data_IF_461448203176
#
_entry.id   IF_461448203176
#
_cell.length_a   1.000
_cell.length_b   1.000
_cell.length_c   1.000
_cell.angle_alpha   90.00
_cell.angle_beta   90.00
_cell.angle_gamma   90.00
#
_symmetry.space_group_name_H-M   'P 1'
#
loop_
_entity.id
_entity.type
_entity.pdbx_description
1 polymer ?
#
# COMPACT_ATOMS: atom_id res chain seq x y z
N UNK A 1 -76.61 9.97 2.66
CA UNK A 1 -77.52 9.89 3.94
C UNK A 1 -77.70 9.11 4.73
N UNK A 2 -77.14 8.50 6.06
CA UNK A 2 -76.74 7.66 6.96
C UNK A 2 -75.34 7.57 7.03
N UNK A 3 -74.95 6.92 8.08
CA UNK A 3 -75.21 7.06 9.50
C UNK A 3 -73.54 6.83 10.32
N UNK A 4 -73.33 7.82 10.85
CA UNK A 4 -72.91 7.82 12.25
C UNK A 4 -72.58 6.71 13.30
N UNK A 5 -71.15 5.77 13.58
CA UNK A 5 -71.01 4.78 14.77
C UNK A 5 -69.86 4.76 15.19
N UNK A 6 -69.63 5.44 16.28
CA UNK A 6 -68.74 5.42 16.86
C UNK A 6 -68.72 4.51 17.87
N UNK A 7 -67.49 3.76 18.51
CA UNK A 7 -66.81 2.78 19.18
C UNK A 7 -65.70 2.83 19.89
N UNK A 8 -65.00 3.39 20.94
CA UNK A 8 -64.08 3.34 21.66
C UNK A 8 -63.19 2.81 22.54
N UNK A 9 -62.01 3.63 23.20
CA UNK A 9 -61.10 2.34 22.54
C UNK A 9 -60.50 1.36 23.38
N UNK A 10 -59.53 0.14 23.57
CA UNK A 10 -58.96 -0.52 24.07
C UNK A 10 -57.69 -0.21 24.34
N UNK A 11 -57.54 0.07 25.10
CA UNK A 11 -56.37 0.26 26.57
C UNK A 11 -55.43 -1.30 26.36
N UNK A 12 -54.75 -1.45 25.67
CA UNK A 12 -54.01 -2.51 26.02
C UNK A 12 -52.52 -2.33 26.99
N UNK A 13 -52.44 -2.96 28.31
CA UNK A 13 -51.62 -3.45 29.40
C UNK A 13 -50.53 -3.00 28.75
N UNK A 14 -49.47 -2.17 29.08
CA UNK A 14 -47.92 -1.97 28.74
C UNK A 14 -47.19 -2.95 29.86
N UNK A 15 -46.77 -4.00 29.35
CA UNK A 15 -46.07 -5.12 30.64
C UNK A 15 -44.56 -4.42 30.56
N UNK A 16 -44.01 -3.97 31.54
CA UNK A 16 -42.41 -3.65 31.52
C UNK A 16 -41.78 -4.40 31.74
N UNK A 17 -41.21 -5.05 30.70
CA UNK A 17 -40.01 -6.35 31.04
C UNK A 17 -38.48 -5.67 30.86
N UNK A 18 -38.03 -5.19 32.37
CA UNK A 18 -37.11 -5.02 32.67
C UNK A 18 -35.52 -6.32 31.97
N UNK A 19 -35.76 -5.64 30.92
CA UNK A 19 -34.33 -6.35 29.85
C UNK A 19 -32.90 -5.96 30.61
N UNK A 20 -31.95 -7.00 31.73
CA UNK A 20 -31.08 -6.17 31.99
C UNK A 20 -30.06 -6.57 30.77
N UNK A 21 -29.87 -5.46 30.60
CA UNK A 21 -28.65 -5.05 29.49
C UNK A 21 -27.21 -6.12 29.95
N UNK A 22 -27.13 -7.47 29.95
CA UNK A 22 -25.58 -7.69 30.14
C UNK A 22 -25.13 -6.85 29.40
N UNK A 23 -24.20 -5.60 29.22
CA UNK A 23 -22.81 -4.95 28.46
C UNK A 23 -22.31 -6.21 28.79
N UNK A 24 -21.87 -7.09 27.49
CA UNK A 24 -20.73 -7.65 27.17
C UNK A 24 -19.95 -6.38 26.42
N UNK A 25 -18.93 -6.16 27.92
CA UNK A 25 -17.63 -5.65 27.53
C UNK A 25 -16.71 -6.71 26.20
N UNK A 26 -17.01 -5.84 25.04
CA UNK A 26 -16.47 -6.90 24.12
C UNK A 26 -14.96 -6.80 24.30
N UNK A 27 -13.78 -7.55 24.49
CA UNK A 27 -12.71 -7.51 24.89
C UNK A 27 -12.12 -6.75 23.81
N UNK A 28 -11.59 -5.30 23.83
CA UNK A 28 -10.24 -4.44 23.66
C UNK A 28 -9.31 -5.57 23.18
N UNK A 29 -9.60 -6.35 22.25
CA UNK A 29 -8.83 -7.01 21.10
C UNK A 29 -7.20 -6.21 21.04
N UNK A 30 -6.14 -5.86 20.99
CA UNK A 30 -4.99 -5.22 20.56
C UNK A 30 -5.72 -5.60 19.07
N UNK A 31 -5.77 -4.49 18.34
CA UNK A 31 -5.87 -4.25 16.38
C UNK A 31 -4.68 -3.92 15.78
N UNK A 32 -4.27 -4.23 15.60
CA UNK A 32 -3.43 -4.07 14.58
C UNK A 32 -3.65 -2.62 13.35
N UNK A 33 -3.64 -1.65 13.34
CA UNK A 33 -4.18 -0.79 12.60
C UNK A 33 -3.34 -0.05 10.99
N UNK A 34 -3.59 -0.06 10.06
CA UNK A 34 -3.39 0.47 8.74
C UNK A 34 -3.28 1.80 8.57
N UNK A 35 -2.12 2.74 7.69
CA UNK A 35 -2.85 3.69 7.36
C UNK A 35 -2.27 4.04 5.84
N UNK A 36 -2.95 4.55 4.88
CA UNK A 36 -1.75 4.91 3.61
C UNK A 36 -2.14 6.31 3.36
N UNK A 37 -0.70 6.90 3.02
CA UNK A 37 -0.67 8.42 2.66
C UNK A 37 -0.36 8.56 1.21
N UNK A 38 -0.79 9.05 0.55
CA UNK A 38 0.90 9.70 -0.52
C UNK A 38 0.79 10.62 -1.85
N UNK A 39 1.23 10.95 -2.94
CA UNK A 39 0.74 11.43 -3.84
C UNK A 39 1.42 10.84 -5.33
N UNK A 40 0.87 11.48 -5.76
CA UNK A 40 1.03 11.42 -7.36
C UNK A 40 1.61 12.84 -8.10
N UNK A 41 2.51 13.02 -8.33
CA UNK A 41 3.95 14.30 -8.78
C UNK A 41 4.43 13.72 -10.38
N UNK A 42 4.39 15.37 -11.16
CA UNK A 42 3.90 16.27 -10.62
C UNK A 42 1.77 15.97 -10.57
N UNK A 43 1.30 17.15 -10.30
CA UNK A 43 0.03 17.58 -10.31
C UNK A 43 -0.06 18.00 -11.99
N UNK A 44 -1.13 17.78 -12.44
CA UNK A 44 -1.82 17.66 -14.08
C UNK A 44 -2.90 18.49 -14.15
N UNK A 45 -2.04 20.25 -14.84
CA UNK A 45 -2.83 21.18 -15.10
C UNK A 45 -2.87 21.09 -16.51
N UNK A 46 -4.06 22.06 -16.60
CA UNK A 46 -4.96 21.33 -18.01
C UNK A 46 -5.49 20.44 -18.63
N UNK A 47 -5.42 20.03 -19.83
CA UNK A 47 -6.33 18.99 -20.25
C UNK A 47 -5.04 18.49 -21.35
N UNK A 48 -4.15 17.97 -21.14
CA UNK A 48 -3.12 17.30 -22.07
C UNK A 48 -3.68 16.27 -23.09
N UNK A 49 -3.15 16.84 -24.32
CA UNK A 49 -3.67 16.03 -25.50
C UNK A 49 -3.02 14.14 -25.42
N UNK A 50 -1.59 14.43 -24.63
CA UNK A 50 -0.91 13.55 -24.16
C UNK A 50 -0.96 13.07 -22.89
N UNK A 51 -0.58 11.62 -22.58
CA UNK A 51 -0.31 11.32 -20.96
C UNK A 51 1.16 12.10 -20.47
N UNK A 52 0.62 12.36 -19.30
CA UNK A 52 1.81 12.78 -18.83
C UNK A 52 2.72 11.93 -17.52
N UNK A 53 3.90 11.71 -17.70
CA UNK A 53 4.74 10.81 -16.77
C UNK A 53 4.54 11.38 -15.58
N UNK A 54 4.06 10.56 -14.55
CA UNK A 54 3.71 10.62 -12.49
C UNK A 54 5.02 9.82 -12.35
N UNK A 55 4.86 10.01 -10.79
CA UNK A 55 5.32 9.59 -10.07
C UNK A 55 4.13 8.93 -8.72
N UNK A 56 4.59 7.93 -8.57
CA UNK A 56 3.68 7.34 -7.37
C UNK A 56 4.38 7.38 -5.72
N UNK A 57 4.25 8.57 -5.09
CA UNK A 57 5.25 8.55 -3.56
C UNK A 57 3.80 7.63 -3.16
N UNK A 58 3.99 6.59 -1.85
CA UNK A 58 3.30 5.88 -0.85
C UNK A 58 3.78 6.37 0.16
N UNK A 59 3.05 5.93 1.35
CA UNK A 59 3.73 6.07 2.98
C UNK A 59 2.79 5.50 3.45
N UNK A 60 2.99 3.79 4.15
CA UNK A 60 2.09 3.18 4.84
C UNK A 60 2.94 3.64 6.51
N UNK A 61 1.72 3.56 7.89
CA UNK A 61 2.10 3.15 9.27
C UNK A 61 0.98 2.31 9.67
N UNK A 62 1.41 1.27 10.20
CA UNK A 62 1.01 0.12 11.17
C UNK A 62 1.24 0.50 12.34
N UNK A 63 0.43 0.31 13.24
CA UNK A 63 0.34 0.65 14.60
C UNK A 63 -0.45 -0.90 15.42
N UNK A 64 -0.02 -1.08 16.47
CA UNK A 64 -0.93 -1.65 17.51
C UNK A 64 0.24 -2.48 18.23
N UNK A 65 -0.58 -3.73 19.11
CA UNK A 65 0.14 -4.14 20.03
C UNK A 65 0.03 -5.69 20.21
N UNK A 66 -0.38 -6.76 19.00
CA UNK A 66 -0.52 -7.72 18.91
C UNK A 66 0.45 -8.91 19.49
N UNK A 67 1.73 -8.55 18.59
CA UNK A 67 3.30 -9.31 18.86
C UNK A 67 3.86 -8.49 20.50
N UNK A 68 3.37 -9.70 21.96
CA UNK A 68 3.85 -9.57 22.99
C UNK A 68 3.00 -7.99 23.67
N UNK A 69 2.09 -7.65 23.36
CA UNK A 69 1.24 -6.36 24.22
C UNK A 69 2.16 -4.74 23.64
N UNK A 70 3.15 -4.79 22.62
CA UNK A 70 4.29 -4.15 22.16
C UNK A 70 3.83 -3.63 20.83
N UNK A 71 3.84 -4.71 19.96
CA UNK A 71 4.10 -4.05 18.51
C UNK A 71 3.15 -4.66 17.50
N UNK A 72 2.78 -3.94 16.15
CA UNK A 72 1.47 -4.84 15.33
C UNK A 72 2.35 -6.01 14.85
N UNK A 73 1.03 -6.79 14.54
CA UNK A 73 1.29 -8.11 13.86
C UNK A 73 2.31 -7.99 12.59
N UNK A 74 2.71 -9.36 12.58
CA UNK A 74 3.31 -9.94 11.26
C UNK A 74 2.98 -9.54 9.68
N UNK A 75 2.69 -8.07 9.00
CA UNK A 75 2.54 -8.44 7.73
C UNK A 75 3.10 -9.84 6.67
N UNK A 76 1.79 -10.57 5.95
CA UNK A 76 2.33 -11.61 5.48
C UNK A 76 1.98 -11.26 4.20
N UNK A 77 1.18 -10.59 3.62
CA UNK A 77 0.30 -9.84 2.15
C UNK A 77 0.21 -8.66 2.26
N UNK A 78 0.77 -8.21 1.19
CA UNK A 78 -0.12 -6.74 1.01
C UNK A 78 -0.74 -6.71 -0.45
N UNK A 79 -1.97 -6.23 -0.86
CA UNK A 79 -2.76 -6.24 -2.08
C UNK A 79 -3.22 -4.56 -2.14
N UNK A 80 -2.75 -4.11 -3.15
CA UNK A 80 -2.86 -2.84 -3.56
C UNK A 80 -3.85 -2.59 -4.46
N UNK A 81 -4.93 -1.92 -4.67
CA UNK A 81 -5.65 -2.03 -5.62
C UNK A 81 -5.67 -0.60 -5.93
N UNK A 82 -5.54 -0.06 -7.38
CA UNK A 82 -5.31 1.45 -8.11
C UNK A 82 -6.78 1.93 -9.14
N UNK A 83 -7.24 2.63 -8.85
CA UNK A 83 -8.30 3.34 -9.68
C UNK A 83 -8.09 3.37 -10.98
N UNK A 84 -9.14 3.77 -12.24
CA UNK A 84 -8.79 3.70 -13.60
C UNK A 84 -8.27 5.01 -13.38
N UNK A 85 -7.24 5.42 -14.68
CA UNK A 85 -6.84 7.37 -15.21
C UNK A 85 -5.14 6.84 -15.24
N UNK A 86 -4.18 5.96 -14.22
CA UNK A 86 -3.46 5.58 -14.91
C UNK A 86 -2.53 4.37 -16.03
N UNK A 87 -1.85 4.56 -16.37
CA UNK A 87 -1.28 3.53 -17.11
C UNK A 87 0.41 3.67 -16.77
N UNK A 88 0.59 1.93 -16.49
CA UNK A 88 1.97 1.66 -16.64
C UNK A 88 2.50 0.82 -17.66
N UNK A 89 3.78 1.25 -17.92
CA UNK A 89 4.25 1.45 -18.77
C UNK A 89 5.30 0.53 -18.93
N UNK A 90 5.33 -0.68 -18.19
CA UNK A 90 6.12 -1.26 -17.80
C UNK A 90 7.10 -2.34 -18.86
N UNK A 91 6.61 -2.48 -20.07
CA UNK A 91 6.74 -3.21 -20.92
C UNK A 91 8.22 -2.18 -21.89
N UNK A 92 7.97 -0.92 -21.69
CA UNK A 92 8.93 -0.44 -22.81
C UNK A 92 10.05 -0.07 -21.64
N UNK A 93 10.56 -0.34 -20.82
CA UNK A 93 11.50 -0.13 -19.54
C UNK A 93 12.31 -1.51 -19.28
N UNK A 94 13.64 -1.82 -19.72
CA UNK A 94 14.33 -2.90 -19.26
C UNK A 94 13.78 -3.50 -17.77
N UNK A 95 13.99 -4.60 -17.90
CA UNK A 95 13.40 -5.62 -17.00
C UNK A 95 14.57 -6.11 -15.83
N UNK A 96 14.15 -6.30 -14.85
CA UNK A 96 15.42 -7.42 -14.06
C UNK A 96 14.73 -8.37 -13.66
N UNK A 97 15.85 -9.47 -14.00
CA UNK A 97 15.29 -10.98 -13.53
C UNK A 97 15.72 -11.27 -12.15
N UNK A 98 14.33 -11.56 -11.16
CA UNK A 98 14.17 -11.95 -9.97
C UNK A 98 15.84 -13.08 -9.67
N UNK A 99 15.98 -14.04 -11.06
CA UNK A 99 16.51 -14.81 -10.47
C UNK A 99 18.30 -14.80 -10.36
N UNK A 100 18.55 -13.55 -11.11
CA UNK A 100 19.83 -12.85 -11.34
C UNK A 100 20.20 -11.60 -10.40
N UNK A 101 19.10 -11.40 -9.91
CA UNK A 101 19.34 -10.73 -8.38
C UNK A 101 19.52 -11.03 -6.88
N UNK A 102 18.91 -12.52 -6.93
CA UNK A 102 18.95 -13.02 -6.13
C UNK A 102 20.45 -13.88 -5.72
N UNK A 103 20.96 -14.46 -7.02
CA UNK A 103 22.26 -15.16 -6.93
C UNK A 103 23.10 -14.08 -7.01
N UNK A 104 22.91 -13.15 -7.54
CA UNK A 104 23.90 -11.58 -7.19
C UNK A 104 23.89 -11.09 -5.77
N UNK A 105 22.93 -11.54 -5.11
CA UNK A 105 23.16 -11.20 -3.25
C UNK A 105 22.13 -10.13 -3.15
N UNK A 106 21.82 -9.69 -4.27
CA UNK A 106 20.96 -8.29 -4.59
C UNK A 106 21.68 -6.78 -4.83
N UNK A 107 22.90 -7.49 -5.56
CA UNK A 107 23.63 -6.11 -6.14
C UNK A 107 23.59 -5.42 -7.02
N UNK A 108 22.66 -3.92 -6.76
CA UNK A 108 22.08 -3.16 -7.94
C UNK A 108 22.74 -3.20 -9.30
N UNK A 109 23.69 -3.71 -9.70
CA UNK A 109 24.81 -4.16 -10.75
C UNK A 109 24.15 -5.37 -11.77
N UNK A 110 23.13 -6.09 -10.77
CA UNK A 110 22.52 -7.24 -11.72
C UNK A 110 21.56 -6.82 -12.54
N UNK A 111 21.20 -5.41 -12.40
CA UNK A 111 19.68 -5.29 -13.41
C UNK A 111 20.59 -4.57 -14.18
N UNK A 112 19.75 -4.16 -15.32
CA UNK A 112 19.93 -4.00 -16.28
C UNK A 112 20.15 -2.05 -15.98
N UNK A 113 21.06 -1.13 -16.56
CA UNK A 113 20.66 0.17 -16.36
C UNK A 113 19.70 0.66 -16.94
N UNK A 114 18.65 1.59 -15.86
CA UNK A 114 17.22 1.60 -16.45
C UNK A 114 15.71 0.74 -15.99
N UNK A 115 16.17 -0.13 -15.83
CA UNK A 115 15.48 -1.04 -14.69
C UNK A 115 15.23 -0.46 -13.36
N UNK A 116 15.80 0.24 -12.74
CA UNK A 116 15.38 0.82 -11.66
C UNK A 116 14.00 1.80 -11.46
N UNK A 117 12.96 1.33 -11.38
CA UNK A 117 12.02 2.22 -11.31
C UNK A 117 11.87 3.10 -9.90
N UNK A 118 12.26 2.76 -8.87
CA UNK A 118 11.54 3.70 -7.52
C UNK A 118 12.66 3.40 -6.50
N UNK A 119 12.63 4.00 -5.54
CA UNK A 119 13.19 3.43 -4.30
C UNK A 119 12.50 3.91 -2.84
N UNK A 120 12.62 4.26 -1.98
CA UNK A 120 12.20 3.74 -0.42
C UNK A 120 12.99 3.42 0.37
N UNK A 121 12.09 3.10 1.68
CA UNK A 121 12.26 2.38 2.86
C UNK A 121 11.22 1.64 3.67
N UNK A 122 11.98 1.00 4.49
CA UNK A 122 10.63 0.46 5.08
C UNK A 122 11.25 0.58 6.80
N UNK A 123 10.45 0.75 7.51
CA UNK A 123 10.82 0.48 8.79
C UNK A 123 10.44 -0.60 9.85
N UNK A 124 10.97 -1.53 10.59
CA UNK A 124 10.77 -2.57 10.89
C UNK A 124 11.13 -2.89 12.65
N UNK A 125 10.51 -3.83 13.48
CA UNK A 125 10.94 -3.89 14.65
C UNK A 125 11.06 -5.08 15.29
N UNK A 126 11.81 -6.13 15.36
CA UNK A 126 11.99 -7.26 16.09
C UNK A 126 12.55 -7.60 17.88
N UNK A 127 11.48 -7.71 18.50
CA UNK A 127 12.16 -7.79 19.94
C UNK A 127 12.69 -6.11 20.44
N UNK A 128 14.23 -6.37 20.61
CA UNK A 128 14.97 -5.24 21.03
C UNK A 128 15.45 -4.18 19.90
N UNK A 129 15.15 -4.98 18.36
CA UNK A 129 16.40 -4.69 17.28
C UNK A 129 15.23 -3.82 16.54
N UNK A 130 15.43 -2.73 15.93
CA UNK A 130 14.95 -2.22 15.06
C UNK A 130 15.67 -2.01 13.94
N UNK A 131 15.07 -1.90 12.42
CA UNK A 131 16.32 -2.02 11.41
C UNK A 131 14.63 -0.70 10.60
N UNK A 132 15.89 -0.17 9.72
CA UNK A 132 15.80 0.75 8.23
C UNK A 132 15.99 0.15 7.22
N UNK A 133 15.36 -0.74 6.77
CA UNK A 133 15.59 -1.03 5.50
C UNK A 133 15.70 -0.28 4.19
N UNK A 134 16.92 -0.28 3.46
CA UNK A 134 16.64 1.15 2.06
C UNK A 134 16.14 -0.04 0.96
N UNK A 135 15.21 0.78 0.20
CA UNK A 135 14.31 -0.15 -0.60
C UNK A 135 14.69 -0.01 -2.07
N UNK A 136 15.03 -0.63 -3.06
CA UNK A 136 15.49 -0.37 -4.66
C UNK A 136 14.11 -1.08 -5.02
N UNK A 137 13.40 -0.23 -6.25
CA UNK A 137 12.27 -1.25 -7.06
C UNK A 137 12.74 -1.39 -8.22
N UNK A 138 12.26 -2.05 -8.89
CA UNK A 138 13.32 -2.63 -10.30
C UNK A 138 11.53 -2.55 -11.26
N UNK A 139 11.63 -2.48 -11.78
CA UNK A 139 11.12 -3.45 -12.93
C UNK A 139 10.89 -4.69 -13.44
N UNK A 140 10.01 -5.47 -13.12
CA UNK A 140 9.93 -7.23 -13.32
C UNK A 140 9.88 -7.45 -14.58
N UNK A 141 10.30 -9.25 -14.95
CA UNK A 141 10.71 -9.13 -16.08
C UNK A 141 8.94 -9.03 -17.05
N UNK A 142 8.89 -8.40 -18.45
CA UNK A 142 7.95 -8.32 -19.28
C UNK A 142 7.34 -6.86 -18.88
N UNK A 143 7.83 -6.28 -17.42
CA UNK A 143 7.14 -5.35 -16.93
C UNK A 143 5.74 -5.50 -16.17
N UNK A 144 5.74 -7.09 -15.79
CA UNK A 144 4.59 -7.39 -15.31
C UNK A 144 4.50 -7.72 -13.63
N UNK A 145 5.73 -7.11 -13.30
CA UNK A 145 5.93 -6.90 -11.77
C UNK A 145 6.89 -6.08 -11.30
N UNK A 146 7.25 -5.49 -9.94
CA UNK A 146 7.63 -4.65 -9.52
C UNK A 146 8.71 -5.57 -8.29
N UNK A 147 9.86 -5.93 -8.51
CA UNK A 147 10.82 -6.40 -7.52
C UNK A 147 11.38 -5.30 -6.54
N UNK A 148 11.10 -5.40 -5.91
CA UNK A 148 11.12 -5.07 -4.29
C UNK A 148 12.34 -5.20 -3.52
N UNK A 149 13.24 -5.09 -3.75
CA UNK A 149 15.01 -4.90 -3.37
C UNK A 149 15.21 -4.31 -1.50
N UNK A 150 15.48 -4.83 -0.56
CA UNK A 150 15.01 -4.48 0.75
C UNK A 150 16.57 -4.57 1.28
N UNK A 151 17.55 -3.85 1.43
CA UNK A 151 18.57 -3.87 2.34
C UNK A 151 18.74 -3.44 3.76
N UNK A 152 19.67 -4.03 4.42
CA UNK A 152 20.25 -3.51 5.94
C UNK A 152 20.96 -4.06 5.86
N UNK A 153 22.32 -3.44 6.26
CA UNK A 153 23.92 -3.98 6.97
C UNK A 153 23.75 -3.90 8.18
N UNK A 154 23.10 -2.54 9.16
CA UNK A 154 23.15 -2.95 10.59
C UNK A 154 21.83 -2.11 10.98
N UNK A 155 20.60 -2.41 11.86
CA UNK A 155 21.71 -3.97 13.23
C UNK A 155 22.24 -5.04 12.52
N UNK A 156 20.83 -5.30 11.63
CA UNK A 156 20.89 -6.88 11.23
C UNK A 156 21.07 -6.76 9.59
N UNK A 157 21.93 -7.57 8.88
CA UNK A 157 22.16 -8.16 7.61
C UNK A 157 21.07 -8.36 7.07
N UNK A 158 19.96 -7.78 6.18
CA UNK A 158 18.85 -8.46 5.39
C UNK A 158 19.50 -7.62 4.06
N UNK A 159 18.73 -8.98 2.97
CA UNK A 159 18.95 -8.73 1.68
C UNK A 159 17.88 -9.64 0.93
N UNK A 160 16.64 -9.17 0.83
CA UNK A 160 15.25 -9.88 0.58
C UNK A 160 14.68 -9.28 -0.57
N UNK A 161 14.02 -9.95 -1.49
CA UNK A 161 13.32 -9.46 -2.51
C UNK A 161 11.81 -9.93 -2.23
N UNK A 162 11.40 -9.02 -3.04
CA UNK A 162 9.61 -9.37 -3.10
C UNK A 162 9.31 -8.86 -4.64
N UNK A 163 8.65 -9.99 -5.30
CA UNK A 163 8.21 -9.75 -6.34
C UNK A 163 6.69 -9.65 -6.45
N UNK A 164 6.57 -8.62 -6.92
CA UNK A 164 5.39 -8.23 -6.49
C UNK A 164 4.38 -8.02 -7.61
N UNK A 165 3.85 -8.47 -8.16
CA UNK A 165 3.02 -9.34 -9.52
C UNK A 165 2.06 -8.04 -9.50
N UNK A 166 1.96 -7.46 -10.93
CA UNK A 166 1.03 -6.81 -11.87
C UNK A 166 0.13 -6.97 -12.01
N UNK A 167 -1.22 -7.09 -11.75
CA UNK A 167 -2.29 -7.74 -12.61
C UNK A 167 -3.48 -6.55 -13.08
N UNK A 168 -3.64 -6.44 -14.17
CA UNK A 168 -4.88 -5.61 -14.81
C UNK A 168 -5.72 -6.11 -14.63
N UNK A 169 -7.31 -5.34 -14.07
CA UNK A 169 -8.42 -5.64 -13.77
C UNK A 169 -9.88 -5.33 -14.60
N UNK A 170 -9.26 -5.57 -15.81
CA UNK A 170 -10.21 -5.73 -16.75
C UNK A 170 -11.50 -6.36 -16.58
N UNK A 171 -12.63 -5.53 -16.39
CA UNK A 171 -14.04 -5.25 -16.71
C UNK A 171 -14.54 -4.77 -15.07
N UNK A 172 -13.26 -4.62 -14.22
CA UNK A 172 -13.81 -4.05 -12.83
C UNK A 172 -14.10 -2.25 -12.58
N UNK A 173 -15.31 -2.28 -12.37
CA UNK A 173 -15.75 -0.62 -12.40
C UNK A 173 -15.26 0.08 -11.73
N UNK A 174 -14.74 -0.17 -10.28
CA UNK A 174 -13.60 0.90 -9.53
C UNK A 174 -12.29 0.47 -9.79
N UNK A 175 -11.73 -0.20 -9.91
CA UNK A 175 -9.85 -0.47 -10.17
C UNK A 175 -9.87 -1.19 -11.63
N UNK A 176 -8.41 -0.26 -11.82
CA UNK A 176 -7.80 -0.89 -12.80
C UNK A 176 -6.86 -2.00 -13.07
N UNK A 177 -5.97 -1.81 -12.12
CA UNK A 177 -4.23 -2.47 -11.47
C UNK A 177 -4.41 -3.21 -10.01
N UNK A 178 -4.38 -4.24 -9.93
CA UNK A 178 -3.89 -4.95 -8.43
C UNK A 178 -2.13 -4.97 -8.57
N UNK A 179 -1.35 -4.62 -7.36
CA UNK A 179 -0.46 -5.08 -6.79
C UNK A 179 -0.55 -6.08 -5.75
N UNK A 180 0.60 -7.13 -5.74
CA UNK A 180 0.24 -8.33 -4.91
C UNK A 180 1.83 -8.78 -3.75
N UNK A 181 1.42 -8.27 -3.29
CA UNK A 181 3.10 -7.94 -2.38
C UNK A 181 3.14 -9.24 -1.34
N UNK A 182 3.74 -10.29 -1.70
CA UNK A 182 4.05 -11.16 -1.27
C UNK A 182 5.14 -11.37 0.10
N UNK A 183 5.19 -10.87 1.13
CA UNK A 183 5.91 -11.06 2.29
C UNK A 183 6.33 -12.06 2.32
N UNK A 184 8.33 -12.22 2.54
CA UNK A 184 8.82 -13.20 2.24
C UNK A 184 8.92 -13.82 3.91
N UNK A 185 9.51 -15.29 4.33
CA UNK A 185 9.40 -15.70 5.90
C UNK A 185 10.71 -14.52 6.22
N UNK A 186 11.76 -14.96 5.74
CA UNK A 186 12.87 -14.28 5.64
C UNK A 186 12.98 -12.17 6.46
N UNK A 187 11.30 -11.74 6.24
CA UNK A 187 11.05 -10.58 6.09
C UNK A 187 10.30 -10.31 7.38
N UNK A 188 9.55 -11.68 7.77
CA UNK A 188 8.22 -12.10 8.45
C UNK A 188 9.09 -12.59 10.03
N UNK A 189 10.27 -13.00 9.51
CA UNK A 189 11.02 -13.64 11.08
C UNK A 189 12.48 -13.75 10.51
N UNK A 190 13.29 -13.08 11.56
CA UNK A 190 14.87 -12.61 11.27
C UNK A 190 15.67 -13.73 11.39
N UNK A 191 15.16 -14.89 12.19
CA UNK A 191 15.67 -15.53 12.95
C UNK A 191 14.69 -16.28 13.91
N UNK A 192 15.25 -17.88 13.97
CA UNK A 192 13.57 -18.47 14.89
C UNK A 192 13.44 -17.81 16.31
N UNK A 193 11.82 -17.43 16.18
CA UNK A 193 11.22 -16.78 17.61
C UNK A 193 11.13 -15.28 17.39
N UNK A 194 12.38 -14.74 16.67
CA UNK A 194 12.06 -13.41 16.07
C UNK A 194 11.35 -13.06 15.16
N UNK A 195 9.86 -12.98 15.52
CA UNK A 195 9.08 -12.24 14.59
C UNK A 195 9.22 -10.96 14.83
N UNK A 196 9.02 -10.22 13.55
CA UNK A 196 8.88 -8.90 12.73
C UNK A 196 7.27 -8.27 13.07
N UNK A 197 7.55 -6.76 12.94
CA UNK A 197 6.75 -6.17 12.91
C UNK A 197 6.99 -4.78 12.07
N UNK A 198 6.23 -4.63 10.93
CA UNK A 198 6.31 -3.66 9.72
C UNK A 198 5.89 -2.38 10.19
N UNK A 199 6.22 -1.46 10.61
CA UNK A 199 6.09 -0.22 11.31
C UNK A 199 5.70 0.74 10.26
N UNK A 200 6.57 1.22 9.43
CA UNK A 200 6.11 2.26 8.23
C UNK A 200 6.94 2.05 7.20
N UNK A 201 6.67 2.02 5.98
CA UNK A 201 7.15 2.09 4.69
C UNK A 201 6.56 4.03 3.83
N UNK A 202 7.90 4.06 3.35
CA UNK A 202 7.97 5.14 1.84
C UNK A 202 8.37 3.88 1.05
N UNK A 203 7.94 4.13 -0.32
CA UNK A 203 7.99 4.22 -1.66
C UNK A 203 7.69 5.02 -2.78
N UNK A 204 8.46 5.63 -3.43
CA UNK A 204 8.15 5.79 -4.46
C UNK A 204 8.51 5.45 -6.04
N UNK A 205 8.03 5.03 -6.44
CA UNK A 205 7.78 4.40 -8.11
C UNK A 205 7.62 5.63 -9.12
N UNK A 206 7.92 5.43 -10.62
CA UNK A 206 8.04 6.04 -11.57
C UNK A 206 8.42 7.70 -11.58
N UNK A 207 8.03 8.29 -12.51
CA UNK A 207 8.73 9.81 -12.53
C UNK A 207 9.91 10.06 -13.94
N UNK A 208 10.48 8.49 -13.89
CA UNK A 208 11.36 8.36 -14.77
C UNK A 208 10.78 8.32 -16.11
N UNK A 209 11.51 8.49 -17.71
CA UNK A 209 11.15 7.86 -18.75
C UNK A 209 12.23 7.16 -19.73
N UNK A 210 12.00 6.51 -20.54
CA UNK A 210 12.63 5.99 -21.52
C UNK A 210 11.86 6.33 -23.15
N UNK A 211 13.33 6.13 -23.70
CA UNK A 211 12.68 7.20 -25.31
C UNK A 211 12.39 5.68 -26.38
N UNK A 212 11.35 5.25 -26.83
CA UNK A 212 11.15 4.27 -27.45
C UNK A 212 10.66 3.94 -28.89
N UNK A 213 10.58 3.64 -29.94
CA UNK A 213 9.93 3.59 -31.22
C UNK A 213 8.29 3.24 -31.23
N UNK A 214 7.52 3.80 -31.50
CA UNK A 214 6.38 3.77 -31.96
C UNK A 214 5.67 4.19 -33.60
N UNK A 215 5.09 3.20 -34.24
CA UNK A 215 4.45 3.39 -35.46
C UNK A 215 5.58 4.52 -36.47
N UNK A 216 7.18 3.93 -36.31
CA UNK A 216 8.06 4.56 -36.91
C UNK A 216 8.17 6.15 -36.06
N UNK A 217 8.21 6.85 -35.34
CA UNK A 217 8.50 7.77 -34.57
C UNK A 217 8.89 6.99 -33.17
N UNK A 218 10.03 8.06 -32.93
CA UNK A 218 10.45 8.27 -31.56
C UNK A 218 9.58 9.18 -30.37
N UNK A 219 9.22 8.37 -29.38
CA UNK A 219 8.40 9.09 -28.48
C UNK A 219 9.33 8.39 -27.17
N UNK A 220 8.61 9.42 -26.09
CA UNK A 220 8.76 10.00 -24.75
C UNK A 220 7.67 8.86 -24.14
N UNK A 221 8.38 7.72 -23.18
CA UNK A 221 7.53 7.37 -22.66
C UNK A 221 7.36 7.43 -20.71
N UNK A 222 6.71 7.92 -20.36
CA UNK A 222 6.50 7.48 -18.59
C UNK A 222 6.36 6.27 -17.97
N UNK A 223 7.06 5.61 -16.92
CA UNK A 223 6.77 4.81 -16.11
C UNK A 223 5.44 4.36 -15.97
N UNK A 224 4.92 5.37 -14.98
CA UNK A 224 3.48 5.51 -14.75
C UNK A 224 3.13 6.94 -15.70
N UNK A 225 2.12 7.18 -16.63
CA UNK A 225 1.18 8.15 -16.89
C UNK A 225 0.08 8.20 -16.45
N UNK A 226 -0.79 9.18 -16.65
CA UNK A 226 -1.63 9.73 -16.24
C UNK A 226 -2.81 11.25 -17.35
N UNK A 227 -3.15 11.26 -17.99
CA UNK A 227 -4.41 12.06 -18.46
C UNK A 227 -4.72 13.27 -17.62
N UNK A 228 -5.18 13.27 -16.41
CA UNK A 228 -5.52 14.03 -15.44
C UNK A 228 -5.16 13.87 -13.54
N UNK A 229 -4.49 14.41 -13.22
CA UNK A 229 -4.62 14.29 -11.59
C UNK A 229 -4.28 16.10 -11.39
N UNK A 230 -5.60 16.70 -11.52
CA UNK A 230 -5.82 18.39 -11.01
C UNK A 230 -5.19 18.70 -9.61
N UNK A 231 -4.22 19.55 -9.45
CA UNK A 231 -3.94 19.96 -8.41
C UNK A 231 -4.96 20.08 -6.89
N UNK A 232 -5.25 19.02 -5.93
CA UNK A 232 -5.69 19.37 -4.65
C UNK A 232 -6.82 18.02 -4.87
N UNK A 233 -7.05 17.19 -6.06
CA UNK A 233 -7.93 16.14 -6.46
C UNK A 233 -7.20 14.55 -5.47
N UNK A 234 -8.20 14.08 -5.58
CA UNK A 234 -7.58 13.18 -4.65
C UNK A 234 -8.12 11.75 -5.35
N UNK A 235 -6.56 10.55 -5.32
CA UNK A 235 -6.76 9.20 -5.85
C UNK A 235 -6.79 8.43 -4.97
N UNK A 236 -8.42 7.59 -5.29
CA UNK A 236 -8.65 6.49 -4.40
C UNK A 236 -7.89 4.99 -4.78
N UNK A 237 -7.21 4.89 -3.45
CA UNK A 237 -6.48 3.12 -3.51
C UNK A 237 -7.44 2.41 -2.35
N UNK A 238 -7.69 0.95 -2.67
CA UNK A 238 -7.93 0.31 -1.71
C UNK A 238 -6.62 -0.71 -1.44
N UNK A 239 -6.49 -0.90 0.08
CA UNK A 239 -4.76 -1.70 0.30
C UNK A 239 -5.84 -2.92 1.25
N UNK A 240 -5.02 -4.03 1.02
CA UNK A 240 -5.53 -5.22 2.14
C UNK A 240 -4.19 -5.78 2.61
N UNK A 241 -4.30 -5.47 3.78
CA UNK A 241 -2.76 -6.06 4.80
C UNK A 241 -3.47 -7.43 5.26
N UNK A 242 -2.70 -8.55 4.93
CA UNK A 242 -2.50 -10.14 5.90
C UNK A 242 -2.13 -9.94 6.72
N UNK A 243 -2.19 -10.27 7.58
CA UNK A 243 -1.16 -10.60 8.74
C UNK A 243 -1.42 -11.97 9.95
N UNK A 244 -0.17 -12.28 10.42
CA UNK A 244 -0.06 -13.71 10.88
C UNK A 244 -0.73 -13.39 12.36
N UNK A 245 -2.01 -14.83 12.24
CA UNK A 245 -2.64 -15.43 13.83
C UNK A 245 -3.72 -13.87 13.63
N UNK A 246 -3.68 -12.56 12.82
CA UNK A 246 -5.13 -12.41 12.92
C UNK A 246 -5.82 -11.78 12.06
N UNK A 247 -7.24 -11.50 11.44
CA UNK A 247 -7.95 -10.96 10.09
C UNK A 247 -7.15 -9.77 10.00
N UNK A 248 -7.60 -9.70 8.50
CA UNK A 248 -6.66 -9.41 7.13
C UNK A 248 -7.60 -7.81 7.52
N UNK A 249 -7.25 -6.63 7.65
CA UNK A 249 -7.64 -5.20 7.57
C UNK A 249 -7.15 -4.64 6.00
N UNK A 250 -8.75 -4.27 5.61
CA UNK A 250 -8.82 -3.72 4.25
C UNK A 250 -9.49 -1.70 4.63
N UNK A 251 -8.21 -1.01 4.17
CA UNK A 251 -8.48 0.31 4.39
C UNK A 251 -8.84 0.66 2.69
N UNK A 252 -9.07 1.77 2.25
CA UNK A 252 -9.78 2.61 1.27
C UNK A 252 -9.03 4.00 1.84
N UNK A 253 -7.89 4.37 0.55
CA UNK A 253 -6.86 5.50 1.18
C UNK A 253 -6.99 6.48 -0.10
N UNK A 254 -6.38 7.84 0.51
CA UNK A 254 -6.80 8.56 -0.56
C UNK A 254 -5.08 8.99 -1.10
N UNK A 255 -4.59 9.64 -2.14
CA UNK A 255 -3.14 9.70 -2.48
C UNK A 255 -3.80 10.77 -3.27
N UNK A 256 -2.97 12.65 -2.58
CA UNK A 256 -2.89 13.39 -3.35
C UNK A 256 -2.21 13.80 -4.65
N UNK A 257 -3.27 14.70 -5.41
CA UNK A 257 -2.37 15.22 -7.09
C UNK A 257 -1.19 16.21 -6.45
N UNK A 258 -0.14 16.04 -6.47
CA UNK A 258 0.86 16.96 -6.48
C UNK A 258 1.05 17.36 -5.07
N UNK A 259 0.39 17.24 -3.87
CA UNK A 259 0.53 16.70 -2.56
C UNK A 259 0.29 15.84 -1.62
N UNK A 260 1.05 15.16 -0.96
CA UNK A 260 0.12 14.14 -0.33
C UNK A 260 -0.57 14.36 0.70
N UNK A 261 -2.11 14.39 1.14
CA UNK A 261 -2.80 14.20 2.50
C UNK A 261 -1.96 13.81 3.80
N UNK A 262 -2.22 15.30 4.60
CA UNK A 262 -1.76 14.31 6.03
C UNK A 262 -2.13 13.12 6.38
N UNK A 263 -1.68 12.73 6.97
CA UNK A 263 -2.25 11.00 7.73
C UNK A 263 -3.20 11.97 8.58
N UNK A 264 -4.62 10.61 8.87
CA UNK A 264 -5.91 10.96 9.64
C UNK A 264 -5.12 11.45 11.67
N UNK A 265 -5.72 11.99 11.90
CA UNK A 265 -5.48 12.34 13.62
C UNK A 265 -5.38 10.83 14.37
N UNK A 266 -5.60 9.83 13.92
CA UNK A 266 -5.19 8.35 14.47
C UNK A 266 -4.20 8.16 13.98
N UNK A 267 -3.21 8.40 13.45
CA UNK A 267 -1.73 8.28 13.62
C UNK A 267 -0.98 9.59 13.66
N UNK A 268 -0.10 9.37 14.63
CA UNK A 268 0.63 10.35 15.46
C UNK A 268 1.93 10.34 14.37
N UNK A 269 2.19 12.18 14.30
CA UNK A 269 2.97 12.42 13.64
C UNK A 269 4.34 11.63 13.29
N UNK A 270 5.23 10.98 12.31
CA UNK A 270 5.86 9.99 11.93
C UNK A 270 6.96 10.26 13.09
N UNK A 271 7.44 9.30 13.88
CA UNK A 271 8.78 9.19 14.52
C UNK A 271 9.90 9.40 13.65
N UNK A 272 10.05 10.51 13.39
CA UNK A 272 11.05 10.92 12.65
C UNK A 272 12.18 10.17 13.32
N UNK A 273 12.91 9.04 13.13
CA UNK A 273 14.27 9.17 14.40
C UNK A 273 15.29 9.93 14.03
N UNK A 274 15.21 10.97 15.43
CA UNK A 274 16.73 11.73 15.55
C UNK A 274 17.91 10.81 14.93
N UNK A 275 18.49 11.21 14.04
CA UNK A 275 19.72 10.74 13.54
C UNK A 275 20.39 10.92 14.34
N UNK A 276 20.60 10.26 15.44
CA UNK A 276 21.73 9.90 16.37
C UNK A 276 22.67 9.23 15.21
#
# INVERSE_FOLDING_TARGET
MRVFRSGGPARPLVLATACALIATAAPASARTAVAISGAVTPAITGFPTTPQNVALTMEGRVVGDDIDGRFPATATRIVMEFTHGARVNGAYFPSCDPRRLERMRGRPSACPRGSKIGSGYAFGTAISVTARLRMDVYNGPRGRSMLFYFSCDNPVLIRQMIDARFEQLRGNRNYGFRLTLPIPEGLQELTDGMVTSLRQFKAKVGGMTVTTRERGRTVKRGFIEAMTCPPGALVITRSQFSFRGIPSQTIDSRLGCGTAPPFGPEFPPSVTGSEE
#
